data_IF_592957395366
#
_entry.id   IF_592957395366
#
_cell.length_a   1.000
_cell.length_b   1.000
_cell.length_c   1.000
_cell.angle_alpha   90.00
_cell.angle_beta   90.00
_cell.angle_gamma   90.00
#
_symmetry.space_group_name_H-M   'P 1'
#
loop_
_entity.id
_entity.type
_entity.pdbx_description
1 polymer ?
#
# COMPACT_ATOMS: atom_id res chain seq x y z
N UNK A 1 24.81 6.52 -6.94
CA UNK A 1 23.24 6.50 -6.70
C UNK A 1 22.75 5.22 -7.03
N UNK A 2 22.76 4.17 -5.69
CA UNK A 2 22.11 2.96 -6.04
C UNK A 2 20.93 2.85 -6.85
N UNK A 3 20.49 2.01 -8.42
CA UNK A 3 19.19 1.85 -8.75
C UNK A 3 18.17 1.06 -8.21
N UNK A 4 18.44 0.40 -7.10
CA UNK A 4 17.59 -0.32 -6.44
C UNK A 4 17.21 -0.15 -5.30
N UNK A 5 17.46 1.31 -4.99
CA UNK A 5 16.73 2.20 -3.75
C UNK A 5 14.84 2.16 -4.10
N UNK A 6 14.38 3.22 -4.89
CA UNK A 6 13.79 3.41 -4.88
C UNK A 6 12.56 1.94 -5.20
N UNK A 7 12.91 1.39 -5.85
CA UNK A 7 12.52 -0.31 -6.38
C UNK A 7 12.20 -1.37 -5.13
N UNK A 8 12.99 -1.31 -4.36
CA UNK A 8 13.20 -2.09 -2.69
C UNK A 8 12.25 -1.03 -2.20
N UNK A 9 12.35 0.03 -1.63
CA UNK A 9 10.74 0.75 -1.08
C UNK A 9 9.20 0.54 -2.02
N UNK A 10 9.45 0.21 -2.85
CA UNK A 10 8.14 0.04 -3.64
C UNK A 10 7.77 -1.00 -3.14
N UNK A 11 8.84 -1.77 -3.43
CA UNK A 11 8.58 -3.40 -2.54
C UNK A 11 7.97 -3.72 -1.43
N UNK A 12 8.94 -2.62 -0.68
CA UNK A 12 8.49 -3.16 0.92
C UNK A 12 6.62 -2.31 0.89
N UNK A 13 7.16 -1.36 0.59
CA UNK A 13 5.82 -0.73 0.25
C UNK A 13 4.10 -1.53 0.55
N UNK A 14 4.38 -2.54 -0.62
CA UNK A 14 3.43 -3.11 -1.34
C UNK A 14 3.68 -4.45 -0.05
N UNK A 15 4.48 -4.91 0.06
CA UNK A 15 4.91 -6.30 1.57
C UNK A 15 3.63 -6.05 2.72
N UNK A 16 3.97 -4.56 3.11
CA UNK A 16 3.42 -3.78 4.32
C UNK A 16 1.87 -3.51 3.99
N UNK A 17 1.38 -3.11 2.53
CA UNK A 17 0.17 -2.77 2.66
C UNK A 17 -1.12 -4.27 2.27
N UNK A 18 0.13 -4.59 1.72
CA UNK A 18 -0.62 -6.57 1.13
C UNK A 18 -0.85 -7.24 2.83
N UNK A 19 -0.15 -6.93 3.26
CA UNK A 19 -0.23 -7.70 5.11
C UNK A 19 -1.04 -7.13 6.24
N UNK A 20 -1.50 -5.57 5.60
CA UNK A 20 -2.65 -5.08 6.26
C UNK A 20 -3.56 -5.41 5.64
N UNK A 21 -3.55 -5.27 4.52
CA UNK A 21 -4.94 -5.48 3.71
C UNK A 21 -5.59 -7.11 3.86
N UNK A 22 -4.51 -7.69 4.09
CA UNK A 22 -4.91 -9.38 4.49
C UNK A 22 -5.49 -9.82 5.91
N UNK A 23 -4.59 -9.04 7.06
CA UNK A 23 -4.91 -9.13 8.00
C UNK A 23 -6.44 -8.35 8.70
N UNK A 24 -6.79 -7.27 7.97
CA UNK A 24 -7.78 -6.44 8.56
C UNK A 24 -9.07 -7.46 7.38
N UNK A 25 -8.52 -7.49 6.28
CA UNK A 25 -9.87 -8.32 5.18
C UNK A 25 -9.88 -9.98 5.37
N UNK A 26 -9.72 -10.98 6.24
CA UNK A 26 -8.98 -11.94 6.14
C UNK A 26 -9.88 -12.54 5.68
N UNK A 27 -11.73 -12.41 5.67
CA UNK A 27 -12.79 -12.87 5.74
C UNK A 27 -12.81 -13.29 3.82
N UNK A 28 -13.26 -11.40 3.85
CA UNK A 28 -12.97 -11.22 2.54
C UNK A 28 -12.04 -11.71 1.30
N UNK A 29 -10.94 -11.50 1.62
CA UNK A 29 -9.58 -12.45 0.95
C UNK A 29 -10.17 -13.95 0.69
N UNK A 30 -10.33 -14.32 1.78
CA UNK A 30 -10.22 -16.02 1.94
C UNK A 30 -12.06 -16.34 0.64
N UNK A 31 -12.73 -15.18 0.97
CA UNK A 31 -14.10 -15.67 0.19
C UNK A 31 -14.02 -14.86 -1.34
N UNK A 32 -12.85 -14.13 -1.74
CA UNK A 32 -13.08 -13.12 -2.89
C UNK A 32 -12.55 -14.27 -3.86
N UNK A 33 -12.50 -14.30 -5.56
CA UNK A 33 -12.43 -14.66 -6.21
C UNK A 33 -11.06 -14.13 -7.21
N UNK A 34 -10.23 -14.96 -7.79
CA UNK A 34 -8.87 -14.02 -8.12
C UNK A 34 -9.32 -12.60 -8.89
N UNK A 35 -10.60 -12.74 -9.90
CA UNK A 35 -10.56 -11.34 -10.42
C UNK A 35 -10.87 -10.30 -8.98
N UNK A 36 -11.86 -10.56 -8.46
CA UNK A 36 -11.48 -9.67 -6.94
C UNK A 36 -10.58 -9.11 -5.82
N UNK A 37 -9.48 -10.10 -6.14
CA UNK A 37 -8.06 -10.18 -5.57
C UNK A 37 -7.09 -9.25 -6.61
N UNK A 38 -7.26 -9.25 -8.17
CA UNK A 38 -6.74 -8.39 -9.07
C UNK A 38 -7.58 -6.86 -8.74
N UNK A 39 -8.67 -6.71 -8.84
CA UNK A 39 -9.24 -5.30 -8.70
C UNK A 39 -9.01 -4.94 -7.54
N UNK A 40 -8.70 -5.81 -6.27
CA UNK A 40 -7.94 -5.07 -5.18
C UNK A 40 -6.77 -4.49 -5.41
N UNK A 41 -5.87 -5.26 -5.82
CA UNK A 41 -4.46 -5.15 -6.40
C UNK A 41 -4.61 -4.21 -7.33
N UNK A 42 -5.19 -3.90 -8.47
CA UNK A 42 -5.52 -3.08 -9.29
C UNK A 42 -5.74 -1.81 -8.71
N UNK A 43 -6.75 -1.29 -7.92
CA UNK A 43 -6.75 0.01 -6.94
C UNK A 43 -6.00 0.39 -5.92
N UNK A 44 -5.16 -0.39 -5.54
CA UNK A 44 -3.86 0.14 -4.74
C UNK A 44 -2.92 0.52 -6.02
N UNK A 45 -2.63 -0.40 -7.11
CA UNK A 45 -1.82 0.44 -7.45
C UNK A 45 -1.96 1.78 -8.41
N UNK A 46 -3.39 1.57 -8.68
CA UNK A 46 -3.80 3.12 -8.84
C UNK A 46 -3.26 4.46 -8.21
N UNK A 47 -3.62 4.21 -6.80
CA UNK A 47 -3.05 5.17 -5.53
C UNK A 47 -1.91 5.01 -5.03
N UNK A 48 -0.66 3.89 -5.75
CA UNK A 48 0.40 4.04 -5.28
C UNK A 48 1.18 5.44 -5.82
N UNK A 49 1.05 5.56 -7.15
CA UNK A 49 1.96 7.59 -7.27
C UNK A 49 1.80 8.02 -6.58
N UNK A 50 0.30 8.86 -6.39
CA UNK A 50 0.38 9.95 -5.34
C UNK A 50 1.09 9.48 -3.93
N UNK A 51 0.81 8.56 -3.32
CA UNK A 51 1.19 8.21 -1.56
C UNK A 51 2.74 7.82 -1.63
N UNK A 52 3.52 7.71 -2.43
CA UNK A 52 4.67 6.83 -2.60
C UNK A 52 5.11 8.64 -2.85
N UNK A 53 4.67 9.56 -3.53
CA UNK A 53 5.11 11.59 -4.17
C UNK A 53 5.05 11.90 -2.41
N UNK A 54 4.05 11.47 -1.65
CA UNK A 54 3.73 12.30 -0.57
C UNK A 54 4.59 11.06 0.71
N UNK A 55 5.15 10.42 0.55
CA UNK A 55 6.14 9.44 1.40
C UNK A 55 7.25 10.45 1.34
N UNK A 56 8.19 10.72 -0.06
CA UNK A 56 9.18 10.86 -0.44
C UNK A 56 9.34 12.36 -0.08
N UNK A 57 8.30 12.95 0.02
CA UNK A 57 8.21 14.78 0.47
C UNK A 57 7.52 14.80 1.85
N UNK A 58 7.51 13.68 2.76
CA UNK A 58 7.66 13.91 4.14
C UNK A 58 8.95 13.37 4.41
N UNK A 59 9.20 12.24 3.78
CA UNK A 59 10.45 11.94 4.53
C UNK A 59 11.78 13.32 4.23
N UNK A 60 11.77 13.43 3.16
CA UNK A 60 12.62 15.06 2.87
C UNK A 60 12.02 16.15 3.98
N UNK A 61 10.89 16.35 4.45
CA UNK A 61 10.14 17.50 5.04
C UNK A 61 10.57 17.44 6.38
N UNK A 62 10.44 16.13 7.33
CA UNK A 62 10.61 15.47 8.21
C UNK A 62 11.43 14.20 8.20
N UNK A 63 12.50 13.90 8.10
CA UNK A 63 12.58 12.59 8.45
C UNK A 63 12.79 11.99 9.36
N UNK A 64 12.77 12.71 11.11
CA UNK A 64 12.35 12.13 11.93
C UNK A 64 10.62 11.26 11.92
N UNK A 65 10.16 11.33 10.83
CA UNK A 65 8.82 10.86 10.91
C UNK A 65 8.40 9.58 9.97
N UNK A 66 9.61 9.48 9.56
CA UNK A 66 10.06 9.07 8.14
C UNK A 66 9.41 7.13 8.18
N UNK A 67 9.54 6.65 9.42
CA UNK A 67 8.71 5.48 9.55
C UNK A 67 7.40 5.58 9.84
N UNK A 68 7.12 6.77 10.24
CA UNK A 68 5.58 6.20 10.43
C UNK A 68 4.65 7.35 9.18
N UNK A 69 5.64 7.60 8.59
CA UNK A 69 5.04 7.96 7.01
C UNK A 69 4.97 6.72 6.60
N UNK A 70 6.25 6.25 6.42
CA UNK A 70 5.85 4.41 5.87
C UNK A 70 4.64 3.82 5.57
N UNK A 71 4.57 3.58 7.25
CA UNK A 71 3.25 2.95 7.74
C UNK A 71 1.95 3.81 7.53
N UNK A 72 1.71 4.86 7.73
CA UNK A 72 0.85 5.54 7.11
C UNK A 72 0.40 5.13 5.30
N UNK A 73 1.38 5.78 4.87
CA UNK A 73 1.39 4.81 3.06
C UNK A 73 0.89 3.65 2.50
N UNK A 74 1.52 2.62 3.60
CA UNK A 74 0.82 1.21 3.61
C UNK A 74 -0.30 1.06 4.18
N UNK A 75 -1.43 1.91 5.09
CA UNK A 75 -2.59 1.64 5.69
C UNK A 75 -3.43 2.15 4.14
N UNK A 76 -3.00 3.58 4.09
CA UNK A 76 -3.50 3.87 2.89
C UNK A 76 -3.72 3.31 1.06
N UNK A 77 -2.74 2.59 1.07
CA UNK A 77 -2.47 1.33 -0.06
C UNK A 77 -3.55 0.39 0.28
N UNK A 78 -3.76 -0.11 1.52
CA UNK A 78 -4.10 -1.04 1.55
C UNK A 78 -6.03 -0.76 1.81
N UNK A 79 -6.37 0.42 2.45
CA UNK A 79 -7.94 0.94 2.68
C UNK A 79 -7.96 0.76 0.98
N UNK A 80 -7.68 1.20 -0.40
CA UNK A 80 -8.45 1.56 -1.74
C UNK A 80 -8.40 -0.22 -1.80
N UNK A 81 -7.20 -1.26 -1.39
CA UNK A 81 -8.00 -2.44 -2.06
C UNK A 81 -8.87 -3.22 -1.30
N UNK A 82 -9.10 -2.73 0.31
CA UNK A 82 -10.26 -2.85 0.96
C UNK A 82 -11.41 -2.11 0.97
N UNK A 83 -11.58 -1.17 0.70
CA UNK A 83 -12.75 -0.79 -0.45
C UNK A 83 -13.05 -1.61 -1.41
N UNK A 84 -12.50 -2.05 -2.55
CA UNK A 84 -12.95 -2.54 -3.01
C UNK A 84 -13.64 -4.51 -3.23
N UNK A 85 -12.47 -4.78 -2.07
CA UNK A 85 -12.88 -6.15 -1.36
C UNK A 85 -14.24 -6.05 -0.14
N UNK A 86 -14.14 -4.86 0.13
CA UNK A 86 -15.99 -4.98 0.99
C UNK A 86 -16.55 -3.98 0.45
N UNK A 87 -16.81 -3.62 -0.99
CA UNK A 87 -17.47 -2.86 -1.73
C UNK A 87 -18.23 -1.33 -1.29
N UNK A 88 -16.90 -1.07 0.03
CA UNK A 88 -17.13 0.33 0.41
C UNK A 88 -16.28 1.42 -0.76
#
# INVERSE_FOLDING_TARGET
MNPHTPDLLATKLAEAALTVLVRTCRKEVAAASRDELEAACVAMRTQARPVIDQLLDDARAAPWVAEAAFHAAALELAQAGIAVLRKV
#
